data_IF_613419421777
#
_entry.id   IF_613419421777
#
_cell.length_a   1.000
_cell.length_b   1.000
_cell.length_c   1.000
_cell.angle_alpha   90.00
_cell.angle_beta   90.00
_cell.angle_gamma   90.00
#
_symmetry.space_group_name_H-M   'P 1'
#
loop_
_entity.id
_entity.type
_entity.pdbx_description
1 polymer ?
#
# COMPACT_ATOMS: atom_id res chain seq x y z
N UNK A 1 8.17 7.11 -98.41
CA UNK A 1 6.88 5.93 -98.57
C UNK A 1 6.66 5.60 -97.31
N UNK A 2 6.18 5.67 -96.17
CA UNK A 2 5.73 4.52 -95.29
C UNK A 2 5.26 5.37 -94.13
N UNK A 3 3.70 5.69 -94.20
CA UNK A 3 3.10 6.23 -93.45
C UNK A 3 2.83 5.31 -91.75
N UNK A 4 2.49 6.07 -90.90
CA UNK A 4 2.43 5.89 -89.63
C UNK A 4 1.26 6.57 -88.87
N UNK A 5 0.43 5.96 -88.81
CA UNK A 5 -1.03 6.87 -88.23
C UNK A 5 -0.65 7.39 -86.17
N UNK A 6 -0.78 8.54 -86.34
CA UNK A 6 -1.09 9.40 -85.29
C UNK A 6 -2.09 8.81 -83.99
N UNK A 7 -1.42 8.05 -82.79
CA UNK A 7 -3.20 7.71 -81.96
C UNK A 7 -3.19 8.96 -80.70
N UNK A 8 -4.48 9.06 -80.95
CA UNK A 8 -5.11 10.16 -79.67
C UNK A 8 -4.74 9.90 -78.50
N UNK A 9 -4.28 11.43 -77.76
CA UNK A 9 -4.07 12.05 -76.20
C UNK A 9 -4.69 10.70 -75.47
N UNK A 10 -4.61 10.31 -74.67
CA UNK A 10 -5.65 9.66 -73.13
C UNK A 10 -5.77 10.31 -72.44
N UNK A 11 -7.31 10.86 -72.29
CA UNK A 11 -7.54 12.13 -71.52
C UNK A 11 -7.37 11.71 -70.00
N UNK A 12 -6.77 12.70 -69.46
CA UNK A 12 -6.66 11.92 -67.75
C UNK A 12 -7.53 12.45 -66.63
N UNK A 13 -8.12 11.62 -66.30
CA UNK A 13 -9.35 11.44 -65.02
C UNK A 13 -8.56 12.15 -63.78
N UNK A 14 -9.15 13.12 -64.23
CA UNK A 14 -8.85 13.62 -62.24
C UNK A 14 -9.03 12.52 -61.21
N UNK A 15 -8.49 12.73 -59.82
CA UNK A 15 -8.94 11.93 -58.83
C UNK A 15 -10.44 12.45 -58.21
N UNK A 16 -11.04 11.36 -57.89
CA UNK A 16 -12.23 12.00 -57.12
C UNK A 16 -12.36 12.85 -55.98
N UNK A 17 -12.79 13.99 -55.93
CA UNK A 17 -12.82 15.38 -54.79
C UNK A 17 -13.27 14.14 -53.60
N UNK A 18 -12.66 13.78 -52.46
CA UNK A 18 -12.81 13.71 -50.98
C UNK A 18 -13.81 14.73 -50.68
N UNK A 19 -14.84 14.53 -50.11
CA UNK A 19 -15.41 15.28 -49.41
C UNK A 19 -14.92 16.39 -48.15
N UNK A 20 -15.47 17.17 -47.87
CA UNK A 20 -15.10 18.20 -46.66
C UNK A 20 -15.43 17.08 -45.29
N UNK A 21 -16.02 16.18 -45.06
CA UNK A 21 -16.62 15.51 -44.30
C UNK A 21 -15.65 14.09 -43.90
N UNK A 22 -15.24 13.52 -44.86
CA UNK A 22 -13.72 12.78 -45.09
C UNK A 22 -12.12 13.22 -44.64
N UNK A 23 -12.20 14.80 -44.57
CA UNK A 23 -11.24 15.51 -44.68
C UNK A 23 -11.20 15.96 -42.59
N UNK A 24 -11.94 15.45 -41.48
CA UNK A 24 -12.77 15.88 -40.41
C UNK A 24 -12.17 14.48 -39.75
N UNK A 25 -12.39 13.31 -40.07
CA UNK A 25 -12.22 11.65 -40.25
C UNK A 25 -10.68 11.95 -40.27
N UNK A 26 -9.63 12.14 -38.90
CA UNK A 26 -8.19 12.16 -39.16
C UNK A 26 -8.29 10.54 -39.14
N UNK A 27 -6.76 9.72 -39.51
CA UNK A 27 -6.84 8.56 -39.55
C UNK A 27 -7.18 8.06 -38.05
N UNK A 28 -8.06 6.72 -38.01
CA UNK A 28 -8.38 6.16 -37.01
C UNK A 28 -7.58 5.29 -36.83
N UNK A 29 -6.51 5.85 -35.40
CA UNK A 29 -5.61 5.44 -34.67
C UNK A 29 -5.88 3.57 -34.58
N UNK A 30 -5.38 3.12 -35.17
CA UNK A 30 -5.43 1.43 -35.26
C UNK A 30 -5.51 1.09 -34.12
N UNK A 31 -7.02 0.48 -33.70
CA UNK A 31 -7.68 0.41 -32.59
C UNK A 31 -6.72 -1.26 -31.92
N UNK A 32 -5.69 -1.18 -31.10
CA UNK A 32 -4.83 -2.02 -30.51
C UNK A 32 -5.67 -3.06 -30.10
N UNK A 33 -6.24 -4.17 -30.54
CA UNK A 33 -6.88 -5.15 -30.03
C UNK A 33 -6.96 -5.51 -28.57
N UNK A 34 -7.67 -5.54 -27.81
CA UNK A 34 -7.55 -5.75 -26.10
C UNK A 34 -7.60 -7.74 -25.99
N UNK A 35 -6.54 -7.42 -25.25
CA UNK A 35 -5.77 -9.16 -24.44
C UNK A 35 -6.84 -9.49 -24.07
N UNK A 36 -7.39 -10.65 -24.46
CA UNK A 36 -8.16 -11.69 -23.98
C UNK A 36 -8.30 -12.17 -22.30
N UNK A 37 -9.61 -11.79 -21.82
CA UNK A 37 -9.41 -12.69 -20.46
C UNK A 37 -9.81 -14.39 -20.39
N UNK A 38 -8.68 -14.59 -19.88
CA UNK A 38 -9.19 -16.14 -19.36
C UNK A 38 -10.39 -15.93 -18.47
N UNK A 39 -10.84 -17.39 -18.05
CA UNK A 39 -11.52 -18.07 -17.60
C UNK A 39 -10.98 -17.55 -16.12
N UNK A 40 -12.15 -17.48 -15.19
CA UNK A 40 -12.22 -16.39 -13.92
C UNK A 40 -12.15 -17.37 -12.75
N UNK A 41 -11.47 -17.55 -11.85
CA UNK A 41 -11.82 -18.67 -10.81
C UNK A 41 -11.72 -17.46 -9.49
N UNK A 42 -12.42 -17.75 -8.54
CA UNK A 42 -12.42 -17.15 -7.31
C UNK A 42 -12.08 -18.17 -6.35
N UNK A 43 -11.17 -18.14 -5.34
CA UNK A 43 -10.36 -18.88 -4.22
C UNK A 43 -11.52 -18.61 -3.02
N UNK A 44 -12.55 -20.01 -2.87
CA UNK A 44 -13.37 -20.44 -1.83
C UNK A 44 -13.28 -19.96 -0.46
N UNK A 45 -11.99 -19.80 0.30
CA UNK A 45 -11.80 -19.46 1.52
C UNK A 45 -11.42 -18.14 1.78
N UNK A 46 -11.70 -16.58 0.59
CA UNK A 46 -11.78 -15.75 0.83
C UNK A 46 -13.19 -15.36 0.95
N UNK A 47 -13.35 -14.77 2.24
CA UNK A 47 -14.54 -13.67 2.59
C UNK A 47 -15.34 -12.79 1.88
N UNK A 48 -14.90 -12.44 0.38
CA UNK A 48 -15.03 -11.81 -0.71
C UNK A 48 -16.06 -12.67 -1.39
N UNK A 49 -15.11 -13.63 -1.94
CA UNK A 49 -16.00 -15.07 -2.70
C UNK A 49 -17.04 -15.31 -2.68
N UNK A 50 -17.41 -15.48 -0.92
CA UNK A 50 -18.50 -15.78 -0.61
C UNK A 50 -19.75 -14.74 -0.90
N UNK A 51 -19.58 -13.22 -0.57
CA UNK A 51 -20.57 -12.32 -1.42
C UNK A 51 -20.11 -11.95 -2.50
N UNK A 52 -19.40 -12.76 -3.07
CA UNK A 52 -19.06 -12.21 -4.68
C UNK A 52 -20.48 -11.96 -5.47
N UNK A 53 -21.66 -12.86 -5.80
CA UNK A 53 -22.75 -12.20 -6.40
C UNK A 53 -23.87 -11.39 -6.09
N UNK A 54 -23.57 -10.66 -5.04
CA UNK A 54 -24.30 -9.68 -4.29
C UNK A 54 -23.49 -8.45 -4.65
N UNK A 55 -22.06 -8.06 -4.24
CA UNK A 55 -21.21 -7.62 -5.07
C UNK A 55 -21.55 -7.57 -6.10
N UNK A 56 -21.26 -8.05 -7.06
CA UNK A 56 -21.75 -8.04 -8.62
C UNK A 56 -22.99 -7.86 -9.20
N UNK A 57 -23.93 -7.85 -8.66
CA UNK A 57 -25.27 -7.25 -8.71
C UNK A 57 -25.76 -6.29 -7.88
N UNK A 58 -24.49 -5.76 -6.84
CA UNK A 58 -24.69 -4.40 -6.65
C UNK A 58 -24.15 -3.19 -7.58
N UNK A 59 -22.79 -4.27 -8.25
CA UNK A 59 -21.80 -2.95 -9.36
C UNK A 59 -22.88 -2.47 -10.60
N UNK A 60 -23.25 -4.11 -10.88
CA UNK A 60 -24.20 -3.82 -12.05
C UNK A 60 -25.98 -2.25 -11.93
N UNK A 61 -26.31 -2.78 -10.60
CA UNK A 61 -27.49 -1.72 -11.03
C UNK A 61 -26.69 -1.01 -10.02
N UNK A 62 -25.77 -0.17 -9.23
CA UNK A 62 -25.42 1.02 -9.01
C UNK A 62 -24.38 1.73 -9.90
N UNK A 63 -24.52 3.04 -9.67
CA UNK A 63 -22.84 3.45 -10.49
C UNK A 63 -21.47 3.27 -9.39
N UNK A 64 -22.30 3.97 -8.11
CA UNK A 64 -21.03 3.65 -6.50
C UNK A 64 -21.59 2.11 -5.89
N UNK A 65 -20.41 1.67 -5.77
CA UNK A 65 -20.82 0.99 -4.47
C UNK A 65 -19.59 0.79 -3.50
N UNK A 66 -20.05 0.82 -2.46
CA UNK A 66 -18.73 0.97 -1.08
C UNK A 66 -18.65 -0.80 -0.75
N UNK A 67 -17.54 -1.34 -0.87
CA UNK A 67 -17.59 -2.86 -0.18
C UNK A 67 -16.27 -2.32 1.39
N UNK A 68 -16.84 -2.86 2.44
CA UNK A 68 -16.08 -2.72 3.62
C UNK A 68 -15.90 -4.08 4.38
N UNK A 69 -14.75 -4.03 5.17
CA UNK A 69 -14.94 -5.22 5.84
C UNK A 69 -12.71 -4.93 5.98
N UNK A 70 -12.52 -6.10 6.97
CA UNK A 70 -11.42 -5.98 7.13
C UNK A 70 -10.17 -6.51 6.32
N UNK A 71 -8.99 -5.67 6.62
CA UNK A 71 -7.91 -6.27 5.65
C UNK A 71 -7.69 -8.25 5.77
N UNK A 72 -7.15 -8.41 4.28
CA UNK A 72 -7.32 -9.58 4.10
C UNK A 72 -8.40 -10.43 3.89
N UNK A 73 -9.68 -9.79 4.18
CA UNK A 73 -10.85 -10.37 3.31
C UNK A 73 -10.88 -10.79 2.13
N UNK A 74 -9.89 -10.20 0.91
CA UNK A 74 -9.40 -10.80 -0.46
C UNK A 74 -10.25 -9.35 -1.42
N UNK A 75 -10.49 -8.09 -0.36
CA UNK A 75 -11.19 -7.27 -1.62
C UNK A 75 -10.31 -6.69 -2.68
N UNK A 76 -9.16 -6.11 -2.40
CA UNK A 76 -8.07 -6.00 -3.14
C UNK A 76 -7.96 -6.89 -4.34
N UNK A 77 -8.06 -8.06 -4.14
CA UNK A 77 -7.61 -8.96 -5.46
C UNK A 77 -9.02 -9.20 -5.98
N UNK A 78 -9.87 -9.68 -5.41
CA UNK A 78 -11.15 -10.24 -6.44
C UNK A 78 -12.19 -8.61 -7.22
N UNK A 79 -11.83 -7.59 -6.49
CA UNK A 79 -12.93 -6.96 -6.78
C UNK A 79 -12.67 -6.51 -8.41
N UNK A 80 -11.56 -6.34 -8.79
CA UNK A 80 -10.88 -6.07 -10.46
C UNK A 80 -11.78 -7.30 -10.95
N UNK A 81 -10.91 -8.50 -10.70
CA UNK A 81 -11.96 -10.20 -10.90
C UNK A 81 -13.44 -10.15 -11.12
N UNK A 82 -14.13 -9.39 -10.02
CA UNK A 82 -15.77 -9.55 -10.44
C UNK A 82 -15.79 -8.73 -11.73
N UNK A 83 -15.40 -7.62 -11.56
CA UNK A 83 -15.79 -6.46 -12.32
C UNK A 83 -15.39 -6.57 -13.98
N UNK A 84 -13.77 -7.47 -13.87
CA UNK A 84 -13.68 -8.61 -15.53
C UNK A 84 -15.25 -9.21 -15.66
N UNK A 85 -14.91 -10.37 -14.76
CA UNK A 85 -16.42 -11.67 -15.19
C UNK A 85 -18.29 -10.26 -15.42
N UNK A 86 -18.22 -9.60 -14.56
CA UNK A 86 -19.31 -8.47 -15.39
C UNK A 86 -18.98 -8.27 -16.13
N UNK A 87 -18.24 -8.53 -17.43
CA UNK A 87 -18.26 -7.36 -19.02
C UNK A 87 -17.33 -6.24 -18.73
N UNK A 88 -16.97 -5.56 -17.61
CA UNK A 88 -16.06 -4.88 -17.34
C UNK A 88 -14.71 -4.79 -17.85
N UNK A 89 -13.90 -4.05 -18.32
CA UNK A 89 -12.42 -3.89 -18.77
C UNK A 89 -12.72 -4.06 -20.10
N UNK A 90 -11.14 -3.63 -20.89
CA UNK A 90 -11.51 -3.92 -22.70
C UNK A 90 -11.73 -5.37 -23.22
N UNK A 91 -10.49 -6.35 -22.45
CA UNK A 91 -10.70 -7.60 -22.56
C UNK A 91 -11.29 -8.41 -22.24
N UNK A 92 -12.61 -7.98 -21.85
CA UNK A 92 -13.91 -9.04 -21.39
C UNK A 92 -15.17 -7.99 -21.68
N UNK A 93 -15.20 -7.23 -23.07
CA UNK A 93 -15.99 -6.49 -23.76
C UNK A 93 -16.79 -4.91 -22.94
N UNK A 94 -15.84 -4.88 -22.20
CA UNK A 94 -16.09 -3.22 -21.73
C UNK A 94 -15.21 -1.65 -22.70
N UNK A 95 -15.66 -0.54 -22.36
CA UNK A 95 -15.44 0.37 -23.02
C UNK A 95 -14.42 0.87 -22.80
N UNK A 96 -13.25 0.27 -21.39
CA UNK A 96 -12.57 1.24 -20.79
C UNK A 96 -11.40 0.25 -20.01
N UNK A 97 -10.67 0.66 -18.73
CA UNK A 97 -9.79 0.39 -18.47
C UNK A 97 -10.67 -0.02 -16.72
N UNK A 98 -10.10 -0.86 -16.27
CA UNK A 98 -10.27 -0.77 -14.78
C UNK A 98 -9.66 -0.80 -14.09
N UNK A 99 -9.49 1.33 -13.61
CA UNK A 99 -8.44 1.79 -12.63
C UNK A 99 -8.47 1.01 -11.63
N UNK A 100 -7.40 0.73 -10.77
CA UNK A 100 -7.05 0.65 -9.12
C UNK A 100 -6.66 1.18 -8.68
N UNK A 101 -6.64 2.13 -7.70
CA UNK A 101 -5.42 2.73 -7.43
C UNK A 101 -5.33 2.36 -5.62
N UNK A 102 -4.24 2.27 -5.83
CA UNK A 102 -3.64 1.85 -4.36
C UNK A 102 -2.74 3.44 -3.76
N UNK A 103 -2.52 3.03 -2.42
CA UNK A 103 -2.02 4.19 -1.85
C UNK A 103 -0.21 4.48 -1.51
N UNK A 104 -0.04 2.87 -1.52
CA UNK A 104 1.84 2.59 -1.88
C UNK A 104 2.14 2.42 -3.42
N UNK A 105 3.36 2.77 -3.77
CA UNK A 105 3.56 1.96 -5.65
C UNK A 105 4.33 0.53 -5.28
N UNK A 106 4.29 -0.07 -4.27
CA UNK A 106 4.82 -1.37 -3.78
C UNK A 106 3.46 -2.37 -4.10
N UNK A 107 2.44 -1.63 -2.77
CA UNK A 107 0.84 -2.47 -3.30
C UNK A 107 0.65 -2.65 -4.66
N UNK A 108 0.71 -1.18 -5.48
CA UNK A 108 -0.17 -1.76 -6.35
C UNK A 108 0.59 -2.44 -7.23
N UNK A 109 2.11 -2.56 -7.28
CA UNK A 109 2.60 -3.69 -8.07
C UNK A 109 2.40 -5.03 -7.30
N UNK A 110 2.55 -5.21 -6.03
CA UNK A 110 2.37 -6.78 -5.97
C UNK A 110 0.84 -6.90 -5.93
N UNK A 111 -0.39 -6.16 -5.41
CA UNK A 111 -1.38 -6.57 -5.93
C UNK A 111 -1.54 -6.78 -7.69
N UNK A 112 -0.89 -6.23 -8.22
CA UNK A 112 -1.04 -6.30 -9.81
C UNK A 112 -0.44 -7.75 -10.16
N UNK A 113 0.64 -7.59 -9.69
CA UNK A 113 1.09 -9.55 -9.50
C UNK A 113 0.55 -10.49 -9.41
N UNK A 114 -0.39 -10.36 -8.01
CA UNK A 114 -1.05 -11.45 -7.78
C UNK A 114 -2.41 -11.68 -8.38
N UNK A 115 -3.29 -10.84 -9.23
CA UNK A 115 -4.04 -10.89 -10.16
C UNK A 115 -3.82 -11.31 -11.40
N UNK A 116 -2.84 -11.13 -11.93
CA UNK A 116 -2.14 -11.99 -12.89
C UNK A 116 -1.70 -13.13 -12.74
N UNK A 117 -1.52 -13.56 -11.46
CA UNK A 117 -0.81 -15.32 -11.53
C UNK A 117 -2.25 -15.52 -11.13
N UNK A 118 -3.19 -15.04 -10.28
CA UNK A 118 -5.04 -15.68 -10.11
C UNK A 118 -5.55 -15.90 -11.53
N UNK A 119 -5.16 -14.66 -12.29
CA UNK A 119 -5.71 -15.00 -14.09
C UNK A 119 -4.86 -15.76 -15.01
N UNK A 120 -3.59 -16.34 -14.31
CA UNK A 120 -2.83 -17.36 -14.93
C UNK A 120 -2.32 -16.34 -16.49
N UNK A 121 -2.24 -15.02 -15.99
CA UNK A 121 -1.90 -14.44 -17.49
C UNK A 121 0.17 -13.76 -16.83
N UNK A 122 0.93 -13.54 -18.34
CA UNK A 122 1.59 -12.62 -17.89
C UNK A 122 1.17 -11.08 -17.41
N UNK A 123 2.00 -10.78 -16.25
CA UNK A 123 2.32 -9.57 -15.84
C UNK A 123 2.34 -8.66 -16.83
N UNK A 124 1.64 -7.60 -16.71
CA UNK A 124 1.51 -6.24 -18.03
C UNK A 124 0.43 -6.74 -18.92
N UNK A 125 0.05 -8.01 -19.23
CA UNK A 125 -0.82 -8.22 -20.56
C UNK A 125 -2.34 -7.58 -20.14
N UNK A 126 -2.85 -8.53 -19.67
CA UNK A 126 -4.25 -8.73 -18.59
C UNK A 126 -4.73 -7.23 -18.09
N UNK A 127 -3.39 -7.80 -16.81
CA UNK A 127 -3.35 -6.71 -15.90
C UNK A 127 -1.53 -6.31 -15.24
N UNK A 128 -2.05 -4.83 -15.58
CA UNK A 128 -0.64 -4.28 -15.18
C UNK A 128 -0.77 -3.16 -14.55
N UNK A 129 0.56 -2.45 -14.08
CA UNK A 129 0.51 -1.06 -13.39
C UNK A 129 1.54 0.02 -14.09
N UNK A 130 1.20 1.31 -12.89
CA UNK A 130 1.65 2.39 -13.32
C UNK A 130 1.97 3.18 -12.19
N UNK A 131 2.79 3.47 -12.17
CA UNK A 131 3.37 4.62 -10.59
C UNK A 131 4.29 5.57 -11.10
N UNK A 132 4.56 6.47 -10.32
CA UNK A 132 6.15 7.15 -10.89
C UNK A 132 7.03 6.52 -11.54
N UNK A 133 7.18 7.15 -12.32
CA UNK A 133 8.73 6.41 -13.23
C UNK A 133 8.74 5.10 -13.60
N UNK A 134 7.63 3.95 -13.51
CA UNK A 134 7.46 2.94 -13.94
C UNK A 134 6.23 2.91 -14.85
N UNK A 135 6.16 2.39 -15.79
CA UNK A 135 5.09 1.85 -16.65
C UNK A 135 4.92 0.83 -17.10
N UNK A 136 3.95 -0.63 -16.65
CA UNK A 136 4.20 -1.65 -17.12
C UNK A 136 2.72 -2.56 -17.37
N UNK A 137 2.10 -1.55 -18.64
CA UNK A 137 0.48 -2.01 -18.93
C UNK A 137 0.40 -2.01 -20.62
N UNK A 138 0.44 -3.12 -20.86
CA UNK A 138 0.37 -3.14 -22.42
C UNK A 138 -0.78 -2.79 -23.00
N UNK A 139 -1.01 -2.15 -24.11
CA UNK A 139 -1.79 -1.37 -24.72
C UNK A 139 -3.34 -1.67 -24.76
N UNK A 140 -3.57 -3.19 -24.95
CA UNK A 140 -4.80 -4.22 -24.54
C UNK A 140 -4.92 -4.39 -23.17
N UNK A 141 -4.27 -3.99 -22.68
CA UNK A 141 -4.33 -4.62 -21.04
C UNK A 141 -6.08 -4.04 -20.50
N UNK A 142 -6.82 -4.98 -19.47
CA UNK A 142 -7.82 -4.39 -18.97
C UNK A 142 -8.24 -4.14 -17.54
N UNK A 143 -6.92 -4.00 -16.64
CA UNK A 143 -7.03 -3.62 -15.71
C UNK A 143 -5.90 -2.79 -15.43
N UNK A 144 -5.37 -1.66 -14.59
CA UNK A 144 -4.46 -0.77 -14.46
C UNK A 144 -4.55 -0.81 -12.96
N UNK A 145 -3.40 -1.27 -12.67
CA UNK A 145 -3.13 -0.53 -11.23
C UNK A 145 -2.41 0.70 -10.81
N UNK A 146 -2.80 1.34 -9.76
CA UNK A 146 -1.49 2.60 -9.75
C UNK A 146 -2.25 3.05 -8.54
N UNK A 147 -1.14 4.09 -8.30
CA UNK A 147 -1.28 5.26 -6.79
C UNK A 147 -2.27 6.31 -7.25
N UNK A 148 -2.60 6.74 -6.44
CA UNK A 148 -3.73 7.93 -6.24
C UNK A 148 -3.69 8.94 -6.83
N UNK A 149 -2.03 9.38 -6.71
CA UNK A 149 -0.89 10.74 -7.40
C UNK A 149 -1.14 10.14 -8.89
N UNK A 150 -1.26 8.95 -9.53
CA UNK A 150 -1.11 8.62 -10.79
C UNK A 150 -2.25 9.22 -11.24
N UNK A 151 -3.78 8.36 -10.71
CA UNK A 151 -5.27 8.73 -11.16
C UNK A 151 -5.33 10.27 -11.24
N UNK A 152 -4.79 10.88 -9.80
CA UNK A 152 -4.70 12.78 -9.95
C UNK A 152 -4.20 13.32 -11.21
N UNK A 153 -2.90 13.12 -11.57
CA UNK A 153 -2.04 13.75 -12.39
C UNK A 153 -3.20 13.20 -13.69
N UNK A 154 -3.86 11.97 -14.26
CA UNK A 154 -4.63 11.55 -15.23
C UNK A 154 -5.43 12.43 -15.12
N UNK A 155 -6.56 12.98 -14.31
CA UNK A 155 -7.50 14.00 -14.16
C UNK A 155 -6.83 15.49 -15.01
N UNK A 156 -5.93 15.78 -14.83
CA UNK A 156 -5.78 17.08 -15.99
C UNK A 156 -5.43 16.89 -17.17
N UNK A 157 -5.12 15.66 -18.08
CA UNK A 157 -5.13 15.66 -19.28
C UNK A 157 -6.48 14.44 -19.64
N UNK A 158 -7.15 13.73 -18.96
CA UNK A 158 -8.57 13.43 -19.38
C UNK A 158 -9.60 14.04 -18.07
N UNK A 159 -10.36 14.87 -17.82
CA UNK A 159 -10.67 15.67 -16.54
C UNK A 159 -12.14 14.57 -16.67
N UNK A 160 -12.59 13.91 -17.40
CA UNK A 160 -13.95 13.04 -17.49
C UNK A 160 -12.99 11.63 -17.43
N UNK A 161 -12.13 11.34 -17.40
CA UNK A 161 -11.41 9.91 -17.08
C UNK A 161 -12.07 8.83 -17.62
N UNK A 162 -12.23 9.14 -19.59
CA UNK A 162 -12.79 8.56 -20.26
C UNK A 162 -11.69 7.33 -20.80
N UNK A 163 -10.61 7.17 -20.00
CA UNK A 163 -9.69 5.94 -20.60
C UNK A 163 -10.58 4.94 -19.30
N UNK A 164 -11.48 5.11 -18.31
CA UNK A 164 -11.49 4.23 -17.40
C UNK A 164 -13.34 3.82 -17.78
N UNK A 165 -13.58 2.77 -17.48
CA UNK A 165 -15.45 2.22 -17.40
C UNK A 165 -15.66 1.71 -16.23
N UNK A 166 -14.47 1.52 -15.26
CA UNK A 166 -14.67 1.24 -13.56
C UNK A 166 -13.30 2.01 -13.02
N UNK A 167 -13.57 2.58 -11.61
CA UNK A 167 -12.75 3.06 -10.98
C UNK A 167 -12.70 2.21 -9.44
N UNK A 168 -11.89 1.44 -8.70
CA UNK A 168 -12.22 1.12 -7.75
C UNK A 168 -10.87 2.12 -7.20
N UNK A 169 -11.14 3.05 -5.97
CA UNK A 169 -10.90 3.75 -4.84
C UNK A 169 -9.85 2.62 -3.80
N UNK A 170 -9.26 2.28 -3.35
CA UNK A 170 -8.57 1.00 -2.80
C UNK A 170 -8.26 1.91 -1.28
N UNK A 171 -8.37 1.10 0.22
CA UNK A 171 -8.04 1.27 1.21
C UNK A 171 -8.41 3.30 1.61
N UNK A 172 -10.08 3.52 1.03
CA UNK A 172 -10.27 4.88 1.19
C UNK A 172 -9.95 5.33 2.48
N UNK A 173 -10.34 4.45 3.56
CA UNK A 173 -9.80 5.06 5.20
C UNK A 173 -8.70 5.53 5.41
N UNK A 174 -7.54 5.25 4.54
CA UNK A 174 -6.32 6.15 4.72
C UNK A 174 -6.30 7.50 4.81
N UNK A 175 -7.25 7.89 4.14
CA UNK A 175 -7.77 9.44 4.46
C UNK A 175 -6.60 10.21 3.79
N UNK A 176 -5.93 9.70 2.77
CA UNK A 176 -4.72 10.80 2.25
C UNK A 176 -5.63 12.25 1.36
N UNK A 177 -4.47 12.97 1.16
CA UNK A 177 -5.22 14.33 1.00
C UNK A 177 -5.42 14.00 -0.79
N UNK A 178 -4.48 13.14 -1.44
CA UNK A 178 -4.98 12.77 -2.72
C UNK A 178 -6.52 11.76 -2.90
N UNK A 179 -6.08 11.03 -1.97
CA UNK A 179 -7.92 10.10 -2.08
C UNK A 179 -9.00 10.98 -1.71
N UNK A 180 -8.80 12.20 -0.75
CA UNK A 180 -9.87 13.03 -0.24
C UNK A 180 -10.37 13.64 -1.35
N UNK A 181 -9.38 14.70 -2.20
CA UNK A 181 -9.80 15.48 -3.68
C UNK A 181 -9.91 14.36 -4.49
N UNK A 182 -9.25 13.18 -4.81
CA UNK A 182 -10.60 12.14 -5.61
C UNK A 182 -11.99 11.61 -5.65
N UNK A 183 -11.74 11.53 -3.88
CA UNK A 183 -13.46 11.36 -3.88
C UNK A 183 -14.60 12.59 -4.21
N UNK A 184 -14.11 13.68 -3.90
CA UNK A 184 -14.56 14.73 -4.11
C UNK A 184 -14.44 14.91 -5.77
N UNK A 185 -13.62 15.32 -6.47
CA UNK A 185 -13.32 15.48 -8.12
C UNK A 185 -14.45 14.11 -8.73
N UNK A 186 -14.47 13.09 -8.26
CA UNK A 186 -15.38 11.70 -8.91
C UNK A 186 -16.70 12.06 -8.44
N UNK A 187 -16.93 12.91 -7.50
CA UNK A 187 -18.66 13.12 -6.83
C UNK A 187 -19.10 14.37 -8.18
N UNK A 188 -18.21 14.89 -8.63
CA UNK A 188 -18.50 16.00 -9.66
C UNK A 188 -18.84 15.43 -11.37
N UNK A 189 -17.74 14.24 -11.35
CA UNK A 189 -17.64 13.15 -12.21
C UNK A 189 -19.03 12.42 -12.97
N UNK A 190 -18.77 12.03 -11.47
CA UNK A 190 -20.14 11.02 -11.77
C UNK A 190 -21.42 11.15 -12.54
N UNK A 191 -21.89 12.25 -12.26
CA UNK A 191 -23.20 12.79 -13.17
C UNK A 191 -22.61 13.48 -14.44
N UNK A 192 -21.69 13.09 -15.36
CA UNK A 192 -21.40 13.43 -16.47
C UNK A 192 -20.56 12.30 -17.29
N UNK A 193 -20.93 11.05 -16.14
CA UNK A 193 -20.41 9.62 -17.24
C UNK A 193 -21.27 8.68 -15.99
N UNK A 194 -22.60 8.31 -16.37
CA UNK A 194 -23.44 7.87 -16.01
C UNK A 194 -22.83 6.17 -16.15
N UNK A 195 -22.30 6.14 -17.25
CA UNK A 195 -21.65 4.55 -17.69
C UNK A 195 -20.05 4.29 -16.92
N UNK A 196 -20.02 5.21 -16.18
CA UNK A 196 -18.10 5.09 -14.94
C UNK A 196 -19.03 4.17 -13.78
N UNK A 197 -18.52 3.03 -13.65
CA UNK A 197 -18.72 2.50 -12.26
C UNK A 197 -17.64 3.07 -11.47
N UNK A 198 -17.90 3.22 -10.00
CA UNK A 198 -16.88 3.70 -8.86
C UNK A 198 -17.30 2.55 -7.78
N UNK A 199 -15.87 1.94 -7.25
CA UNK A 199 -16.18 1.31 -6.39
C UNK A 199 -15.44 1.82 -5.01
N UNK A 200 -15.55 1.91 -3.98
CA UNK A 200 -14.37 2.61 -2.56
C UNK A 200 -14.97 1.18 -1.86
N UNK A 201 -13.28 0.86 -1.59
CA UNK A 201 -12.83 0.33 -0.49
C UNK A 201 -12.88 0.79 0.65
N UNK A 202 -12.95 0.79 2.18
CA UNK A 202 -12.77 1.01 3.49
C UNK A 202 -12.34 -0.46 4.28
N UNK A 203 -11.66 0.09 5.46
CA UNK A 203 -12.39 -0.85 6.64
C UNK A 203 -13.32 -0.40 7.07
N UNK A 204 -13.77 -0.83 8.03
CA UNK A 204 -15.46 -1.27 8.53
C UNK A 204 -16.04 0.46 9.32
N UNK A 205 -14.93 1.10 9.83
CA UNK A 205 -15.53 1.91 10.80
C UNK A 205 -16.15 3.59 9.70
N UNK A 206 -15.68 3.42 8.15
CA UNK A 206 -15.70 4.80 7.73
C UNK A 206 -17.04 4.63 6.66
N UNK A 207 -17.45 3.22 6.16
CA UNK A 207 -18.08 3.11 5.11
C UNK A 207 -19.25 3.79 5.09
N UNK A 208 -20.18 3.87 5.80
CA UNK A 208 -21.32 4.83 6.19
C UNK A 208 -21.33 6.06 5.82
N UNK A 209 -20.02 6.78 5.72
CA UNK A 209 -19.39 8.09 5.28
C UNK A 209 -19.55 8.17 3.82
N UNK A 210 -18.56 7.40 3.49
CA UNK A 210 -18.77 6.90 1.85
C UNK A 210 -19.78 7.23 1.31
N UNK A 211 -21.11 6.14 1.83
CA UNK A 211 -22.21 5.78 1.08
C UNK A 211 -22.87 7.52 0.94
N UNK A 212 -22.63 8.34 2.31
CA UNK A 212 -23.39 9.36 2.38
C UNK A 212 -22.89 10.62 1.25
N UNK A 213 -21.70 10.72 1.16
CA UNK A 213 -20.91 11.71 0.39
C UNK A 213 -21.42 11.04 -1.05
N UNK A 214 -21.50 9.75 -1.25
CA UNK A 214 -21.83 9.64 -2.97
C UNK A 214 -23.46 9.39 -3.40
N UNK A 215 -24.01 9.40 -2.20
CA UNK A 215 -25.61 9.40 -2.45
C UNK A 215 -26.16 10.78 -1.79
N UNK A 216 -27.27 10.31 -1.15
CA UNK A 216 -28.08 11.83 -0.09
C UNK A 216 -28.16 10.73 1.57
N UNK A 217 -28.69 11.86 2.53
CA UNK A 217 -28.92 11.04 3.85
C UNK A 217 -30.18 10.26 3.39
N UNK A 218 -30.89 10.19 2.63
CA UNK A 218 -32.01 9.47 2.48
C UNK A 218 -31.90 8.15 1.27
N UNK A 219 -31.25 8.29 0.35
CA UNK A 219 -30.48 7.17 -0.67
C UNK A 219 -29.02 7.70 -0.45
N UNK A 220 -28.52 6.10 0.37
CA UNK A 220 -26.95 6.44 0.35
C UNK A 220 -26.48 5.23 -0.66
N UNK A 221 -25.26 5.64 -0.87
CA UNK A 221 -24.35 4.38 -1.94
C UNK A 221 -24.64 3.41 -1.29
N UNK A 222 -25.19 1.86 -1.87
CA UNK A 222 -24.84 0.29 -1.11
C UNK A 222 -23.94 0.62 -0.45
N UNK A 223 -24.15 0.02 0.61
CA UNK A 223 -22.58 -0.98 0.81
C UNK A 223 -22.66 -2.43 1.58
N UNK A 224 -21.76 -2.68 1.22
CA UNK A 224 -21.85 -3.99 1.19
C UNK A 224 -20.37 -4.57 2.70
N UNK A 225 -21.03 -5.02 3.19
CA UNK A 225 -20.12 -5.40 4.23
C UNK A 225 -18.99 -6.84 4.35
N UNK A 226 -17.97 -7.09 4.03
CA UNK A 226 -17.31 -8.13 3.90
C UNK A 226 -16.72 -8.69 5.04
N UNK A 227 -17.54 -9.31 5.65
CA UNK A 227 -16.60 -9.45 7.37
C UNK A 227 -15.60 -10.97 6.91
N UNK A 228 -14.16 -10.77 7.37
CA UNK A 228 -12.96 -11.90 7.64
C UNK A 228 -13.23 -12.55 8.84
N UNK A 229 -12.98 -13.97 8.41
CA UNK A 229 -12.92 -15.19 9.35
C UNK A 229 -11.75 -14.32 10.19
N UNK A 230 -12.08 -13.73 11.74
CA UNK A 230 -10.85 -13.85 12.54
C UNK A 230 -10.05 -14.42 12.96
N UNK A 231 -8.67 -14.73 12.80
CA UNK A 231 -8.42 -15.77 13.59
C UNK A 231 -8.02 -15.80 14.90
N UNK A 232 -8.05 -16.55 15.59
CA UNK A 232 -7.30 -16.05 17.40
C UNK A 232 -6.07 -15.51 17.33
N UNK A 233 -5.72 -14.29 18.18
CA UNK A 233 -4.65 -13.84 18.09
C UNK A 233 -4.57 -13.43 19.21
N UNK A 234 -3.33 -14.38 20.20
CA UNK A 234 -2.94 -14.01 21.32
C UNK A 234 -2.16 -13.01 21.19
N UNK A 235 -2.19 -12.16 22.47
CA UNK A 235 -1.69 -10.95 22.26
C UNK A 235 -0.84 -10.93 24.00
N UNK A 236 0.46 -10.71 23.44
CA UNK A 236 1.79 -11.15 24.46
C UNK A 236 2.45 -9.07 24.60
N UNK A 237 1.89 -8.77 25.80
CA UNK A 237 2.24 -7.35 26.18
C UNK A 237 4.13 -7.46 27.04
N UNK A 238 5.33 -7.35 26.47
CA UNK A 238 6.40 -7.14 26.97
C UNK A 238 7.07 -5.38 27.08
N UNK A 239 6.56 -5.10 28.01
CA UNK A 239 7.08 -3.99 28.23
C UNK A 239 8.84 -3.85 28.42
N UNK A 240 9.54 -2.92 27.62
CA UNK A 240 11.03 -2.89 27.95
C UNK A 240 11.42 -2.23 29.24
N UNK A 241 11.65 -2.75 29.96
CA UNK A 241 12.22 -2.46 31.47
C UNK A 241 12.80 -1.28 31.49
N UNK A 242 12.61 -0.03 31.99
CA UNK A 242 13.55 0.79 32.21
C UNK A 242 14.57 0.52 33.38
N UNK A 243 15.99 0.25 33.66
CA UNK A 243 16.84 -0.45 34.48
C UNK A 243 16.59 1.12 35.25
N UNK A 244 16.54 2.14 34.92
CA UNK A 244 16.64 3.23 36.06
C UNK A 244 14.93 3.25 36.30
N UNK A 245 14.28 2.72 36.30
CA UNK A 245 13.21 2.74 36.94
C UNK A 245 13.12 1.16 38.13
N UNK A 246 13.28 0.04 37.56
CA UNK A 246 14.10 -0.95 38.79
C UNK A 246 14.85 -0.69 39.67
N UNK A 247 15.78 -0.29 38.94
CA UNK A 247 16.76 0.51 40.36
C UNK A 247 16.72 1.50 41.37
N UNK A 248 15.44 2.43 40.72
CA UNK A 248 14.63 3.29 42.02
C UNK A 248 13.84 2.96 42.77
N UNK A 249 12.97 0.99 42.48
CA UNK A 249 12.14 0.50 43.00
C UNK A 249 12.79 -0.84 43.72
N UNK A 250 14.35 -0.86 43.52
CA UNK A 250 14.68 -1.70 44.30
C UNK A 250 15.85 -0.75 45.62
N UNK A 251 16.32 0.74 45.83
CA UNK A 251 16.66 1.37 46.71
C UNK A 251 15.35 1.86 47.46
N UNK A 252 14.57 1.97 47.29
CA UNK A 252 13.17 2.17 47.80
C UNK A 252 12.62 0.77 48.86
N UNK A 253 12.88 -0.48 48.13
CA UNK A 253 12.52 -1.11 49.40
C UNK A 253 13.62 -1.78 49.52
N UNK A 254 14.97 -1.08 50.11
CA UNK A 254 16.23 -1.42 50.58
C UNK A 254 16.24 -0.54 51.60
N UNK A 255 15.69 0.95 51.83
CA UNK A 255 15.99 1.60 52.87
C UNK A 255 14.97 1.30 53.79
N UNK A 256 14.44 0.28 54.54
CA UNK A 256 13.87 -0.08 55.68
C UNK A 256 14.26 -0.71 56.75
N UNK A 257 16.07 -0.54 57.45
CA UNK A 257 16.30 -1.42 57.79
C UNK A 257 17.64 -0.12 58.78
N UNK A 258 16.81 -0.34 59.86
CA UNK A 258 18.02 -0.11 61.08
C UNK A 258 18.50 1.66 61.33
N UNK A 259 17.92 2.57 62.11
CA UNK A 259 18.11 3.62 62.94
C UNK A 259 19.28 3.43 64.24
N UNK A 260 20.13 3.58 64.43
CA UNK A 260 21.60 3.41 65.08
C UNK A 260 22.25 5.02 65.32
N UNK A 261 21.63 5.41 66.67
CA UNK A 261 22.17 6.71 66.75
C UNK A 261 23.71 7.08 67.38
N UNK A 262 24.23 7.97 67.62
CA UNK A 262 25.44 8.79 67.86
C UNK A 262 26.11 9.81 66.95
N UNK A 263 26.24 11.17 66.99
CA UNK A 263 26.41 11.86 68.39
C UNK A 263 27.98 12.64 67.52
N UNK A 264 27.30 13.56 67.45
CA UNK A 264 27.83 15.04 68.32
C UNK A 264 29.46 15.54 67.61
N UNK A 265 29.40 16.87 67.44
CA UNK A 265 31.24 17.65 67.76
C UNK A 265 31.32 18.33 66.46
N UNK A 266 31.04 19.63 66.17
CA UNK A 266 32.57 20.71 66.18
C UNK A 266 32.89 20.95 64.87
N UNK A 267 32.77 22.09 64.39
CA UNK A 267 33.22 23.54 64.66
C UNK A 267 34.35 24.05 63.85
N UNK A 268 33.80 25.71 62.95
CA UNK A 268 34.48 26.56 62.82
C UNK A 268 35.82 26.43 61.46
N UNK A 269 35.02 27.14 60.71
CA UNK A 269 36.30 28.28 60.08
C UNK A 269 36.27 28.41 58.69
N UNK A 270 36.20 29.22 58.24
CA UNK A 270 36.19 30.88 57.92
C UNK A 270 37.23 31.28 56.53
N UNK A 271 36.12 31.98 55.57
CA UNK A 271 37.30 33.27 55.04
C UNK A 271 37.68 32.86 54.01
N UNK A 272 37.65 33.70 52.39
CA UNK A 272 38.09 34.02 51.64
C UNK A 272 38.11 33.33 50.35
N UNK A 273 38.28 34.04 49.02
CA UNK A 273 38.59 35.46 48.71
C UNK A 273 37.85 35.34 47.42
N UNK A 274 37.56 36.46 46.73
CA UNK A 274 36.79 36.24 45.00
C UNK A 274 38.19 36.24 44.57
N UNK A 275 37.56 35.96 43.18
CA UNK A 275 38.03 35.73 41.56
C UNK A 275 36.95 35.54 40.86
N UNK A 276 36.38 36.52 40.21
CA UNK A 276 35.97 36.73 38.38
C UNK A 276 36.91 35.72 37.96
N UNK A 277 36.18 35.43 37.33
CA UNK A 277 36.23 34.80 35.87
C UNK A 277 34.99 34.36 34.93
N UNK A 278 34.93 35.07 34.12
CA UNK A 278 34.44 35.19 32.73
C UNK A 278 33.85 33.73 32.43
N UNK A 279 32.27 33.93 32.09
CA UNK A 279 31.38 33.42 31.45
C UNK A 279 32.01 32.86 29.88
N UNK A 280 32.39 32.23 29.41
CA UNK A 280 32.23 31.34 27.87
C UNK A 280 31.47 30.03 27.91
N UNK A 281 30.00 29.91 27.31
CA UNK A 281 28.93 29.52 27.12
C UNK A 281 29.55 27.97 26.68
N UNK A 282 29.01 27.01 27.42
CA UNK A 282 28.63 25.68 27.49
C UNK A 282 27.37 25.42 26.48
N UNK A 283 27.76 25.53 25.33
CA UNK A 283 26.46 24.57 24.72
C UNK A 283 26.47 23.79 23.86
N UNK A 284 27.68 23.09 24.31
CA UNK A 284 28.30 21.56 23.89
C UNK A 284 27.57 20.51 24.49
N UNK A 285 27.36 20.46 25.87
CA UNK A 285 27.47 19.06 26.48
C UNK A 285 25.62 18.64 26.49
N UNK A 286 25.06 19.40 26.80
CA UNK A 286 23.38 18.45 26.20
C UNK A 286 22.90 17.81 25.58
N UNK A 287 23.60 18.42 24.09
CA UNK A 287 23.52 17.39 22.85
C UNK A 287 23.89 16.59 22.30
N UNK A 288 25.51 16.19 23.32
CA UNK A 288 26.17 14.64 23.77
C UNK A 288 25.20 14.08 24.76
N UNK A 289 24.66 14.56 25.76
CA UNK A 289 23.54 13.65 26.28
C UNK A 289 23.11 13.28 26.19
N UNK A 290 22.26 14.18 25.12
CA UNK A 290 21.00 13.42 24.75
C UNK A 290 21.05 12.42 24.01
N UNK A 291 21.51 12.50 22.82
CA UNK A 291 22.47 11.57 21.27
C UNK A 291 22.95 10.51 22.34
N UNK A 292 23.50 10.24 23.42
CA UNK A 292 24.07 8.94 24.03
C UNK A 292 22.88 8.11 24.55
N UNK A 293 21.87 9.07 25.74
CA UNK A 293 20.66 8.40 26.12
C UNK A 293 19.78 7.91 24.64
N UNK A 294 19.59 8.52 23.97
CA UNK A 294 18.76 7.94 22.17
C UNK A 294 19.61 6.61 21.86
N UNK A 295 20.79 6.66 21.78
CA UNK A 295 21.34 5.47 21.58
C UNK A 295 21.36 4.23 22.15
N UNK A 296 21.28 4.39 23.76
CA UNK A 296 20.71 3.61 24.86
C UNK A 296 19.60 3.07 24.58
N UNK A 297 18.48 3.55 24.73
CA UNK A 297 17.44 3.36 24.21
C UNK A 297 17.23 2.74 22.87
N UNK A 298 17.64 2.92 22.24
CA UNK A 298 17.64 2.20 20.87
C UNK A 298 18.49 1.11 20.59
N UNK A 299 19.50 0.65 21.74
CA UNK A 299 20.05 -0.88 21.98
C UNK A 299 18.98 -1.26 22.82
N UNK A 300 18.57 -0.36 24.01
CA UNK A 300 17.07 -1.53 24.56
C UNK A 300 16.08 -2.01 23.98
N UNK A 301 15.65 -0.96 22.72
CA UNK A 301 14.62 -1.41 21.79
C UNK A 301 15.21 -2.41 21.09
N UNK A 302 16.23 -2.70 20.69
CA UNK A 302 16.89 -3.74 19.83
C UNK A 302 17.06 -5.00 20.16
N UNK A 303 17.40 -4.79 21.26
CA UNK A 303 17.72 -6.42 22.34
C UNK A 303 16.26 -7.20 22.45
N UNK A 304 15.20 -6.10 23.04
CA UNK A 304 14.05 -6.49 23.31
C UNK A 304 13.16 -7.14 22.00
N UNK A 305 13.72 -6.65 20.95
CA UNK A 305 12.81 -6.91 19.81
C UNK A 305 14.02 -8.87 19.35
N UNK A 306 14.83 -8.66 19.17
CA UNK A 306 15.98 -10.04 18.89
C UNK A 306 15.47 -10.97 20.29
N UNK A 307 14.74 -10.62 21.82
CA UNK A 307 14.45 -11.32 22.38
C UNK A 307 13.08 -11.88 21.80
N UNK A 308 12.34 -10.83 21.75
CA UNK A 308 10.67 -11.10 21.41
C UNK A 308 10.78 -12.40 19.93
N UNK A 309 11.97 -11.98 18.83
CA UNK A 309 11.64 -12.66 18.06
C UNK A 309 12.40 -14.44 18.12
N UNK A 310 13.18 -14.31 19.20
CA UNK A 310 13.89 -15.78 19.87
C UNK A 310 12.43 -16.51 20.38
N UNK A 311 11.62 -15.69 21.20
CA UNK A 311 10.62 -16.35 21.86
C UNK A 311 9.66 -17.01 20.88
N UNK A 312 9.44 -15.81 20.06
CA UNK A 312 7.90 -16.41 18.67
C UNK A 312 8.94 -17.84 18.19
N UNK A 313 10.42 -17.86 17.49
CA UNK A 313 11.03 -18.83 17.09
C UNK A 313 10.71 -19.90 17.75
N UNK A 314 10.61 -19.85 18.92
CA UNK A 314 10.69 -21.17 19.97
C UNK A 314 8.91 -22.41 19.34
N UNK A 315 7.97 -21.14 19.75
CA UNK A 315 6.24 -21.26 19.65
C UNK A 315 6.09 -22.26 18.47
N UNK A 316 6.71 -22.17 17.26
CA UNK A 316 6.56 -22.89 16.30
C UNK A 316 7.23 -22.47 14.44
N UNK A 317 6.67 -22.91 13.90
CA UNK A 317 6.80 -22.44 12.66
C UNK A 317 5.94 -21.20 12.06
N UNK A 318 6.29 -20.58 11.09
CA UNK A 318 5.93 -19.53 10.41
C UNK A 318 7.16 -17.76 10.72
N UNK A 319 6.71 -16.86 9.74
CA UNK A 319 7.45 -16.23 9.47
C UNK A 319 6.87 -15.32 10.44
N UNK A 320 8.02 -14.04 10.73
CA UNK A 320 7.71 -13.25 11.46
C UNK A 320 7.70 -11.46 11.23
N UNK A 321 6.89 -10.79 11.32
CA UNK A 321 6.82 -9.58 10.83
C UNK A 321 7.13 -8.32 11.90
N UNK A 322 8.32 -8.01 11.80
CA UNK A 322 8.72 -6.90 12.83
C UNK A 322 8.07 -5.23 12.14
N UNK A 323 7.20 -4.73 13.23
CA UNK A 323 6.95 -3.12 12.62
C UNK A 323 7.84 -2.06 13.03
N UNK A 324 9.16 -1.48 12.35
CA UNK A 324 10.02 -0.45 13.03
C UNK A 324 9.57 0.68 12.83
N UNK A 325 9.60 2.20 13.03
CA UNK A 325 9.30 3.60 12.93
C UNK A 325 10.13 4.09 11.77
N UNK A 326 11.30 2.91 11.14
CA UNK A 326 11.96 3.98 10.32
C UNK A 326 12.98 3.05 9.62
N UNK A 327 13.68 3.23 8.46
CA UNK A 327 14.82 2.57 7.44
C UNK A 327 15.92 2.46 8.60
N UNK A 328 16.06 3.12 9.66
CA UNK A 328 17.61 3.15 10.16
C UNK A 328 17.66 2.37 11.37
N UNK A 329 16.42 2.04 12.31
CA UNK A 329 16.33 1.04 13.00
C UNK A 329 15.73 -0.54 12.08
N UNK A 330 15.42 -0.22 10.98
CA UNK A 330 15.37 -1.65 10.56
C UNK A 330 16.73 -2.09 10.29
N UNK A 331 17.63 -1.53 9.45
CA UNK A 331 18.78 -1.45 9.62
C UNK A 331 19.92 -2.16 10.78
N UNK A 332 19.38 -1.43 12.08
CA UNK A 332 19.84 -1.95 13.11
C UNK A 332 19.76 -3.01 14.33
N UNK A 333 18.31 -3.11 13.80
CA UNK A 333 17.65 -4.81 14.17
C UNK A 333 18.43 -5.56 13.47
N UNK A 334 18.00 -5.49 11.76
CA UNK A 334 18.70 -6.37 10.77
C UNK A 334 20.20 -6.83 11.41
N UNK A 335 21.07 -5.74 11.63
CA UNK A 335 22.25 -6.04 11.90
C UNK A 335 22.64 -6.79 12.94
N UNK A 336 21.65 -6.92 14.53
CA UNK A 336 21.58 -7.04 15.37
C UNK A 336 20.80 -8.73 15.11
N UNK A 337 19.98 -8.85 14.37
CA UNK A 337 19.45 -10.14 14.21
C UNK A 337 20.64 -11.35 13.21
N UNK A 338 21.22 -10.40 12.70
CA UNK A 338 22.46 -11.50 11.53
C UNK A 338 23.66 -12.18 12.50
N UNK A 339 23.71 -10.72 13.96
CA UNK A 339 24.67 -11.33 14.29
C UNK A 339 24.41 -12.19 15.75
N UNK A 340 22.84 -12.62 15.78
CA UNK A 340 22.51 -13.27 16.98
C UNK A 340 22.31 -15.09 15.64
N UNK A 341 22.20 -15.02 14.73
CA UNK A 341 22.10 -16.07 13.74
C UNK A 341 21.11 -16.87 14.23
N UNK A 342 20.15 -16.12 14.16
CA UNK A 342 18.58 -17.53 14.34
C UNK A 342 18.92 -18.71 12.81
N UNK A 343 18.99 -19.98 13.47
CA UNK A 343 19.08 -21.09 12.60
C UNK A 343 18.22 -20.75 11.31
N UNK A 344 18.35 -20.97 10.54
CA UNK A 344 17.55 -21.39 8.81
C UNK A 344 16.78 -19.85 8.49
N UNK A 345 16.93 -18.63 9.12
CA UNK A 345 16.33 -17.49 8.83
C UNK A 345 17.25 -16.76 7.89
N UNK A 346 15.99 -15.64 7.35
CA UNK A 346 16.18 -15.14 6.35
C UNK A 346 15.59 -13.60 6.47
N UNK A 347 16.58 -12.63 6.66
CA UNK A 347 16.53 -11.36 7.55
C UNK A 347 15.85 -10.66 5.65
N UNK A 348 14.80 -9.89 5.92
CA UNK A 348 14.35 -9.26 4.94
C UNK A 348 13.85 -8.13 5.15
N UNK A 349 14.25 -6.97 4.73
CA UNK A 349 13.88 -5.49 5.25
C UNK A 349 12.74 -4.79 4.37
N UNK A 350 11.78 -3.90 4.89
CA UNK A 350 10.76 -3.98 3.84
C UNK A 350 10.41 -2.30 3.88
N UNK A 351 11.01 -1.63 3.41
CA UNK A 351 10.83 -0.05 2.95
C UNK A 351 10.65 0.49 1.90
N UNK A 352 10.44 1.91 1.68
CA UNK A 352 9.78 2.48 0.63
C UNK A 352 10.74 2.57 -0.40
N UNK A 353 11.50 3.17 0.26
CA UNK A 353 13.13 3.30 -0.86
C UNK A 353 14.07 2.00 -1.34
N UNK A 354 13.96 0.77 -0.85
CA UNK A 354 14.30 -0.60 -1.37
C UNK A 354 14.17 -0.70 -2.77
N UNK A 355 15.32 -0.93 -3.58
CA UNK A 355 14.75 -1.61 -5.14
C UNK A 355 13.76 -2.24 -5.25
N UNK A 356 12.97 -2.35 -6.44
CA UNK A 356 11.64 -3.36 -6.69
C UNK A 356 12.49 -4.44 -6.42
N UNK A 357 13.53 -5.30 -7.15
CA UNK A 357 13.78 -6.47 -6.89
C UNK A 357 13.93 -7.16 -5.34
N UNK A 358 14.74 -6.54 -4.35
CA UNK A 358 14.87 -6.11 -3.01
C UNK A 358 13.31 -6.41 -2.53
N UNK A 359 11.86 -5.76 -2.32
CA UNK A 359 10.67 -5.49 -2.59
C UNK A 359 10.23 -6.85 -2.84
N UNK A 360 10.31 -7.19 -3.84
CA UNK A 360 9.73 -8.04 -4.29
C UNK A 360 10.28 -9.74 -3.52
N UNK A 361 11.33 -10.10 -3.07
CA UNK A 361 11.58 -11.05 -2.01
C UNK A 361 11.29 -11.35 -1.22
N UNK A 362 10.56 -10.55 -0.48
CA UNK A 362 9.93 -10.73 0.49
C UNK A 362 8.04 -11.28 0.08
N UNK A 363 7.70 -11.40 -0.93
CA UNK A 363 6.75 -12.21 -1.47
C UNK A 363 7.16 -13.52 -1.74
N UNK A 364 8.50 -13.43 -2.05
CA UNK A 364 8.61 -14.58 -2.79
C UNK A 364 8.43 -16.42 -1.86
N UNK A 365 7.75 -17.12 -1.52
CA UNK A 365 8.35 -18.67 -1.11
C UNK A 365 9.55 -18.76 -0.92
N UNK A 366 9.85 -19.10 0.60
CA UNK A 366 11.37 -19.71 1.19
C UNK A 366 11.04 -20.66 1.97
N UNK A 367 11.91 -21.71 1.63
CA UNK A 367 12.21 -22.88 2.79
C UNK A 367 12.96 -22.89 4.23
N UNK A 368 13.50 -20.98 4.29
CA UNK A 368 13.75 -20.92 5.60
C UNK A 368 12.59 -19.96 5.80
N UNK A 369 12.94 -20.13 7.57
CA UNK A 369 12.01 -18.60 8.01
C UNK A 369 12.32 -17.30 7.60
N UNK A 370 11.73 -16.46 7.42
CA UNK A 370 11.41 -15.34 6.76
C UNK A 370 11.50 -14.35 8.40
N UNK A 371 12.38 -13.48 8.56
CA UNK A 371 11.60 -12.09 9.73
C UNK A 371 11.93 -11.15 8.30
N UNK A 372 10.68 -10.16 8.50
CA UNK A 372 10.28 -9.22 7.83
C UNK A 372 10.35 -8.09 8.45
N UNK A 373 11.66 -7.24 8.31
CA UNK A 373 11.40 -5.64 9.00
C UNK A 373 10.46 -4.77 8.18
N UNK A 374 9.64 -4.63 8.88
CA UNK A 374 8.73 -3.41 8.04
C UNK A 374 8.33 -1.93 9.12
N UNK A 375 8.53 -0.73 8.01
CA UNK A 375 7.76 0.28 8.31
C UNK A 375 6.55 -0.14 8.17
N UNK A 376 5.32 0.87 8.77
CA UNK A 376 4.17 0.73 8.30
C UNK A 376 3.41 0.85 6.92
N UNK A 377 4.37 0.28 6.10
CA UNK A 377 4.37 0.34 4.27
C UNK A 377 3.70 -1.56 4.70
N UNK A 378 3.68 -2.05 5.30
CA UNK A 378 3.28 -3.30 5.49
C UNK A 378 1.95 -3.59 6.51
N UNK A 379 1.83 -2.48 7.03
CA UNK A 379 0.11 -2.24 7.84
C UNK A 379 -0.70 -2.46 7.33
N UNK A 380 -1.42 -2.07 6.26
CA UNK A 380 -2.70 -2.32 5.72
C UNK A 380 -2.48 -2.72 4.22
N UNK A 381 -1.89 -1.87 3.55
CA UNK A 381 -1.83 -2.39 1.85
C UNK A 381 -0.85 -3.42 1.39
N UNK A 382 -0.50 -3.98 2.10
CA UNK A 382 0.34 -5.34 1.63
C UNK A 382 0.12 -6.34 2.77
N UNK A 383 -0.34 -7.40 2.07
CA UNK A 383 -0.46 -9.00 2.79
C UNK A 383 0.98 -9.64 2.76
N UNK A 384 2.04 -9.34 3.28
CA UNK A 384 2.80 -10.52 3.28
C UNK A 384 2.73 -11.96 3.54
N UNK A 385 2.62 -12.85 2.61
CA UNK A 385 2.52 -14.38 2.59
C UNK A 385 3.19 -14.99 3.39
N UNK A 386 2.80 -16.38 4.46
CA UNK A 386 3.52 -16.67 5.07
C UNK A 386 3.53 -15.99 7.02
N UNK A 387 3.20 -14.97 7.11
CA UNK A 387 3.44 -14.43 8.32
C UNK A 387 2.44 -14.97 9.36
N UNK A 388 2.71 -15.40 10.66
CA UNK A 388 2.09 -15.79 11.58
C UNK A 388 2.53 -14.94 13.03
N UNK A 389 3.57 -14.95 12.84
CA UNK A 389 4.02 -13.89 14.17
C UNK A 389 4.48 -12.70 13.79
N UNK A 390 3.75 -11.19 14.64
CA UNK A 390 4.05 -9.58 14.96
C UNK A 390 5.12 -9.53 16.15
N UNK A 391 5.31 -8.54 15.58
CA UNK A 391 6.27 -7.90 16.50
C UNK A 391 5.83 -6.01 16.37
#
# INVERSE_FOLDING_TARGET
MSNVPNSPAAAGSKPPRTSRADRERGPRAAQIPPNPVPPIAFPAELPVSARREEIARAIRDNQVVIVSGETGSGKTTQLPKICLALGRGRGAGGAGLIGHTQPRRIAAAATGRRIAEELGTPFGEVVGYKVRFTDNLAAGASVKLMTDGILLAETQTDPLLRAYDTLIIDEAHERSLNIDFLLGYLKEVLPKRSDLKLIVTSATIDAERFARHFGTNEKPAPVIEVSGRLYPVEMRYRPIEDERTAGRERAAKGDKGDKGDKGDKGDKGDKGDKGEKSDKGDKGDGAKGERSAAREAQRELTDAIVDAVDELCREGQGDVLVFLPGEREIRDTAEALRKHHPPHTEILPLFARLSAADQARVFKSSNARRIVLATNVAETSLTVPGIRYVV
#
